data_IF_088936159667
#
_entry.id   IF_088936159667
#
_cell.length_a   1.000
_cell.length_b   1.000
_cell.length_c   1.000
_cell.angle_alpha   90.00
_cell.angle_beta   90.00
_cell.angle_gamma   90.00
#
_symmetry.space_group_name_H-M   'P 1'
#
loop_
_entity.id
_entity.type
_entity.pdbx_description
1 polymer ?
#
# COMPACT_ATOMS: atom_id res chain seq x y z
N UNK A 1 -7.29 5.73 13.90
CA UNK A 1 -7.73 5.90 12.21
C UNK A 1 -7.49 7.01 11.65
N UNK A 2 -6.12 7.29 10.47
CA UNK A 2 -6.08 7.72 9.70
C UNK A 2 -6.84 8.24 8.70
N UNK A 3 -6.57 9.43 8.51
CA UNK A 3 -6.99 9.68 6.60
C UNK A 3 -5.93 9.43 5.62
N UNK A 4 -6.38 9.77 4.62
CA UNK A 4 -5.34 9.58 3.60
C UNK A 4 -4.13 10.62 3.44
N UNK A 5 -3.26 9.59 4.00
CA UNK A 5 -1.62 9.69 4.23
C UNK A 5 -1.00 10.56 3.23
N UNK A 6 0.13 11.07 3.30
CA UNK A 6 1.06 11.89 1.73
C UNK A 6 2.25 12.26 2.93
N UNK A 7 3.50 12.39 2.52
CA UNK A 7 4.73 12.68 2.16
C UNK A 7 5.95 12.17 1.84
N UNK A 8 6.60 12.06 2.60
CA UNK A 8 8.26 11.69 2.69
C UNK A 8 7.87 10.04 2.67
N UNK A 9 8.96 9.30 1.68
CA UNK A 9 9.16 7.88 1.95
C UNK A 9 7.64 7.11 1.56
N UNK A 10 6.59 7.95 0.76
CA UNK A 10 5.69 7.49 0.34
C UNK A 10 5.96 6.66 -1.05
N UNK A 11 4.79 5.77 -1.79
CA UNK A 11 5.13 5.32 -2.62
C UNK A 11 5.11 6.08 -4.04
N UNK A 12 5.73 6.73 -4.85
CA UNK A 12 5.82 7.62 -5.95
C UNK A 12 5.60 6.73 -7.38
N UNK A 13 5.35 5.99 -7.56
CA UNK A 13 4.51 5.19 -8.49
C UNK A 13 3.30 5.72 -9.57
N UNK A 14 3.68 5.85 -10.70
CA UNK A 14 2.60 6.42 -11.62
C UNK A 14 1.21 5.65 -11.50
N UNK A 15 1.20 4.33 -11.54
CA UNK A 15 0.38 3.42 -11.44
C UNK A 15 0.12 2.99 -10.34
N UNK A 16 0.70 2.87 -9.37
CA UNK A 16 0.57 1.67 -8.43
C UNK A 16 0.80 2.44 -6.99
N UNK A 17 0.24 3.69 -6.96
CA UNK A 17 0.38 4.50 -5.66
C UNK A 17 -0.92 5.14 -5.49
N UNK A 18 -0.92 5.88 -4.25
CA UNK A 18 -2.32 6.63 -3.48
C UNK A 18 -2.43 8.09 -4.29
N UNK A 19 -3.32 8.95 -4.17
CA UNK A 19 -3.51 9.81 -5.66
C UNK A 19 -2.71 11.06 -5.38
N UNK A 20 -1.59 11.21 -4.22
CA UNK A 20 -0.72 12.64 -4.22
C UNK A 20 0.05 11.90 -4.55
N UNK A 21 1.13 10.71 -4.38
CA UNK A 21 2.08 10.69 -4.91
C UNK A 21 2.23 10.62 -6.66
N UNK A 22 1.03 9.41 -6.56
CA UNK A 22 0.69 9.40 -8.41
C UNK A 22 0.81 10.48 -9.27
N UNK A 23 -0.25 11.93 -8.81
CA UNK A 23 -0.47 12.64 -9.41
C UNK A 23 1.30 13.73 -9.11
N UNK A 24 1.80 13.87 -7.91
CA UNK A 24 3.00 14.22 -7.86
C UNK A 24 4.12 13.49 -9.21
N UNK A 25 4.17 12.69 -9.20
CA UNK A 25 4.74 11.77 -10.24
C UNK A 25 4.68 11.82 -11.55
N UNK A 26 3.27 11.99 -11.80
CA UNK A 26 2.72 11.87 -13.36
C UNK A 26 2.92 13.60 -13.86
N UNK A 27 3.06 14.71 -12.81
CA UNK A 27 3.01 16.51 -13.60
C UNK A 27 4.69 16.49 -13.33
N UNK A 28 5.47 15.72 -12.44
CA UNK A 28 6.71 15.93 -12.57
C UNK A 28 7.00 15.27 -14.11
N UNK A 29 6.96 14.08 -14.52
CA UNK A 29 7.32 13.85 -15.61
C UNK A 29 6.49 14.24 -17.00
N UNK A 30 5.77 15.06 -17.02
CA UNK A 30 5.07 15.66 -17.89
C UNK A 30 5.72 16.97 -18.34
N UNK A 31 6.14 17.90 -16.70
CA UNK A 31 7.19 19.04 -17.14
C UNK A 31 8.27 18.38 -17.63
N UNK A 32 9.06 17.17 -17.46
CA UNK A 32 10.45 17.15 -17.69
C UNK A 32 9.96 16.98 -19.53
N UNK A 33 9.05 16.24 -20.02
CA UNK A 33 9.16 16.09 -21.60
C UNK A 33 8.01 17.11 -21.86
N UNK A 34 7.66 17.98 -21.53
CA UNK A 34 7.22 18.99 -22.18
C UNK A 34 5.66 18.66 -22.85
N UNK A 35 4.73 17.69 -21.75
CA UNK A 35 4.14 17.30 -22.54
C UNK A 35 2.56 18.58 -22.28
N UNK A 36 2.02 19.02 -22.93
CA UNK A 36 0.58 20.04 -22.76
C UNK A 36 0.09 19.12 -22.03
N UNK A 37 -0.40 18.30 -21.73
CA UNK A 37 -1.76 17.80 -20.50
C UNK A 37 -1.31 16.62 -19.71
N UNK A 38 -1.19 16.30 -18.38
CA UNK A 38 -1.70 15.37 -17.56
C UNK A 38 -3.06 14.85 -17.83
N UNK A 39 -3.43 13.55 -17.84
CA UNK A 39 -4.56 12.98 -17.85
C UNK A 39 -4.98 12.28 -16.56
N UNK A 40 -5.79 13.00 -15.74
CA UNK A 40 -6.49 12.54 -14.48
C UNK A 40 -8.28 11.71 -15.08
N UNK A 41 -8.07 10.79 -14.14
CA UNK A 41 -9.21 9.79 -14.18
C UNK A 41 -9.72 10.52 -13.76
N UNK A 42 -11.44 10.33 -13.63
CA UNK A 42 -12.80 11.05 -12.91
C UNK A 42 -12.94 12.35 -13.31
N UNK A 43 -14.00 12.90 -12.65
CA UNK A 43 -14.67 13.98 -12.81
C UNK A 43 -14.02 15.14 -12.17
N UNK A 44 -13.23 14.94 -11.40
CA UNK A 44 -11.87 15.76 -10.18
C UNK A 44 -13.29 16.02 -9.08
N UNK A 45 -14.60 15.80 -9.21
CA UNK A 45 -15.36 16.55 -8.21
C UNK A 45 -15.34 15.89 -7.09
N UNK A 46 -15.19 14.49 -6.59
CA UNK A 46 -14.94 13.74 -5.56
C UNK A 46 -14.02 14.50 -4.40
N UNK A 47 -14.71 14.63 -3.18
CA UNK A 47 -14.05 15.28 -2.16
C UNK A 47 -13.34 14.23 -1.37
N UNK A 48 -11.76 14.93 -1.15
CA UNK A 48 -10.82 14.26 -0.37
C UNK A 48 -10.31 14.66 0.80
N UNK A 49 -10.28 14.20 2.08
CA UNK A 49 -9.04 14.76 3.33
C UNK A 49 -8.06 14.23 2.78
N UNK A 50 -6.99 14.85 3.44
CA UNK A 50 -5.37 14.68 3.25
C UNK A 50 -4.43 15.32 4.36
N UNK A 51 -4.00 14.14 5.27
CA UNK A 51 -2.91 14.67 6.34
C UNK A 51 -1.46 14.24 5.98
N UNK A 52 -0.59 15.34 6.14
CA UNK A 52 0.74 15.25 6.16
C UNK A 52 1.14 13.80 7.14
N UNK A 53 2.53 13.02 6.40
CA UNK A 53 2.87 12.19 7.29
C UNK A 53 2.97 12.25 8.58
N UNK A 54 4.34 13.52 8.61
CA UNK A 54 4.68 14.46 9.95
C UNK A 54 3.78 15.10 10.88
N UNK A 55 2.63 15.15 10.40
CA UNK A 55 1.02 15.67 11.08
C UNK A 55 0.66 14.19 11.92
N UNK A 56 0.52 13.07 10.76
CA UNK A 56 0.15 11.83 11.60
C UNK A 56 1.12 11.14 12.85
N UNK A 57 2.21 11.52 12.49
CA UNK A 57 3.52 11.21 13.59
C UNK A 57 3.23 12.20 14.41
N UNK A 58 3.16 13.59 14.43
CA UNK A 58 2.70 13.83 16.09
C UNK A 58 1.45 13.56 16.68
N UNK A 59 0.50 14.12 16.22
CA UNK A 59 -0.78 13.44 16.56
C UNK A 59 -0.54 12.14 16.96
N UNK A 60 -0.15 11.07 16.85
CA UNK A 60 0.24 9.42 17.44
C UNK A 60 0.94 9.75 18.44
N UNK A 61 2.04 10.32 18.49
CA UNK A 61 2.87 10.84 19.74
C UNK A 61 1.83 11.05 20.74
N UNK A 62 1.36 12.47 20.48
CA UNK A 62 0.70 13.03 21.36
C UNK A 62 -0.87 12.11 22.26
N UNK A 63 -1.45 11.46 21.09
CA UNK A 63 -2.30 10.77 22.19
C UNK A 63 -1.79 9.63 22.95
N UNK A 64 -0.46 9.42 22.70
CA UNK A 64 0.44 8.18 23.28
C UNK A 64 1.28 8.99 24.41
N UNK A 65 1.18 9.99 24.67
CA UNK A 65 1.22 10.96 25.62
C UNK A 65 0.42 11.55 26.47
N UNK A 66 -0.36 11.16 26.39
CA UNK A 66 -1.63 11.52 26.89
C UNK A 66 -1.58 11.08 28.66
N UNK A 67 -1.78 11.23 29.24
CA UNK A 67 -2.38 11.05 30.86
C UNK A 67 -3.69 9.88 30.79
N UNK A 68 -3.84 9.09 31.31
CA UNK A 68 -4.47 7.53 30.90
C UNK A 68 -6.01 8.18 31.09
N UNK A 69 -6.19 8.65 32.30
CA UNK A 69 -7.15 9.68 32.34
C UNK A 69 -8.10 10.49 31.60
N UNK A 70 -7.23 11.33 30.32
CA UNK A 70 -8.17 12.19 29.81
C UNK A 70 -8.30 11.49 28.48
N UNK A 71 -7.52 10.12 28.23
CA UNK A 71 -7.65 9.21 27.52
C UNK A 71 -9.28 8.70 27.30
N UNK A 72 -8.91 8.49 28.52
CA UNK A 72 -10.31 7.31 28.86
C UNK A 72 -11.92 8.46 29.32
N UNK A 73 -11.47 9.86 29.85
CA UNK A 73 -12.61 10.83 29.45
C UNK A 73 -13.39 11.23 27.88
N UNK A 74 -12.47 10.62 27.11
CA UNK A 74 -12.54 11.12 25.78
C UNK A 74 -12.92 9.80 24.38
N UNK A 75 -13.25 8.77 25.66
CA UNK A 75 -12.85 7.43 24.59
C UNK A 75 -14.13 6.69 25.21
N UNK A 76 -14.05 5.68 24.48
CA UNK A 76 -14.91 4.47 25.60
C UNK A 76 -14.83 2.85 25.59
N UNK A 77 -14.16 2.21 26.26
CA UNK A 77 -13.91 0.77 26.31
C UNK A 77 -14.19 0.24 24.77
N UNK A 78 -14.87 -0.11 24.70
CA UNK A 78 -15.45 -0.25 23.04
C UNK A 78 -15.23 -0.18 21.57
N UNK A 79 -15.48 1.79 21.77
CA UNK A 79 -15.24 2.96 21.18
C UNK A 79 -14.25 3.80 21.24
N UNK A 80 -12.90 3.33 21.49
CA UNK A 80 -11.80 3.33 21.98
C UNK A 80 -10.82 4.11 21.20
N UNK A 81 -11.14 4.01 19.48
CA UNK A 81 -10.33 4.35 18.41
C UNK A 81 -10.61 6.06 18.44
N UNK A 82 -9.03 7.14 17.97
CA UNK A 82 -9.59 8.11 17.54
C UNK A 82 -8.75 8.34 16.10
N UNK A 83 -9.53 9.38 15.87
CA UNK A 83 -9.97 9.23 14.10
C UNK A 83 -8.31 10.44 14.17
N UNK A 84 -7.92 10.62 13.25
CA UNK A 84 -6.93 11.17 13.00
C UNK A 84 -6.33 12.03 11.38
N UNK A 85 -6.89 13.33 11.33
CA UNK A 85 -7.20 13.66 9.82
C UNK A 85 -7.25 15.45 10.01
N UNK A 86 -7.55 16.17 9.04
CA UNK A 86 -7.59 18.00 9.50
C UNK A 86 -8.85 18.01 9.14
N UNK A 87 -9.77 17.54 9.40
CA UNK A 87 -11.38 17.56 9.07
C UNK A 87 -11.97 18.55 7.47
N UNK A 88 -10.92 18.78 7.15
CA UNK A 88 -11.34 19.69 5.87
C UNK A 88 -10.86 18.62 4.56
N UNK A 89 -11.73 18.76 3.92
CA UNK A 89 -11.82 18.33 2.63
C UNK A 89 -11.22 19.27 1.07
N UNK A 90 -10.69 18.71 0.08
CA UNK A 90 -11.01 19.45 -0.95
C UNK A 90 -11.34 18.50 -1.95
N UNK A 91 -11.55 19.08 -3.09
CA UNK A 91 -11.81 18.46 -4.38
C UNK A 91 -10.26 18.28 -5.37
N UNK A 92 -9.96 17.04 -6.34
CA UNK A 92 -8.90 17.27 -6.91
C UNK A 92 -9.00 18.64 -7.99
N UNK A 93 -10.00 18.86 -8.49
CA UNK A 93 -10.12 20.23 -9.07
C UNK A 93 -9.63 21.82 -8.85
N UNK A 94 -9.72 21.49 -6.90
CA UNK A 94 -8.93 23.06 -6.49
C UNK A 94 -7.73 22.94 -6.34
N UNK A 95 -6.94 21.61 -6.78
CA UNK A 95 -5.56 21.44 -7.12
C UNK A 95 -5.26 22.20 -8.52
N UNK A 96 -5.84 22.41 -9.44
CA UNK A 96 -6.34 22.95 -10.83
C UNK A 96 -5.84 25.04 -10.10
N UNK A 97 -6.03 25.39 -8.89
CA UNK A 97 -6.04 26.82 -9.32
C UNK A 97 -4.50 27.06 -8.93
N UNK A 98 -4.26 28.16 -9.67
CA UNK A 98 -2.98 28.61 -10.14
C UNK A 98 -2.30 29.29 -8.62
N UNK A 99 -1.60 28.78 -8.15
CA UNK A 99 -0.67 28.97 -7.09
C UNK A 99 0.86 29.05 -7.55
N UNK A 100 1.47 30.35 -7.63
CA UNK A 100 2.92 30.50 -7.68
C UNK A 100 3.80 29.84 -7.29
N UNK A 101 3.47 28.76 -6.27
CA UNK A 101 4.02 28.04 -5.25
C UNK A 101 4.44 26.31 -5.80
N UNK A 102 2.76 26.23 -7.30
CA UNK A 102 2.59 25.04 -7.23
C UNK A 102 3.41 24.59 -9.09
N UNK A 103 4.23 24.02 -8.63
CA UNK A 103 5.26 24.22 -10.21
C UNK A 103 4.72 22.84 -10.95
N UNK A 104 3.16 22.36 -10.47
CA UNK A 104 2.19 21.35 -11.04
C UNK A 104 1.10 22.34 -12.66
N UNK A 105 1.31 23.89 -11.75
CA UNK A 105 0.21 24.46 -12.11
C UNK A 105 0.84 24.47 -14.07
N UNK A 106 1.91 24.36 -14.08
CA UNK A 106 2.70 24.41 -15.64
C UNK A 106 2.55 23.74 -16.99
N UNK A 107 1.58 22.44 -16.62
CA UNK A 107 1.23 21.83 -17.23
C UNK A 107 -0.25 21.46 -16.89
N UNK A 108 -0.73 21.45 -18.57
CA UNK A 108 -2.67 21.15 -18.55
C UNK A 108 -2.84 20.03 -18.00
N UNK A 109 -4.26 20.36 -17.47
CA UNK A 109 -4.72 18.95 -16.97
C UNK A 109 -5.96 18.49 -17.55
N UNK A 110 -5.93 17.06 -18.04
CA UNK A 110 -7.26 16.59 -19.13
C UNK A 110 -8.02 15.86 -17.93
N UNK A 111 -8.97 16.26 -17.71
CA UNK A 111 -9.68 14.97 -16.84
C UNK A 111 -10.59 13.92 -17.51
N UNK A 112 -10.63 13.16 -17.17
CA UNK A 112 -11.25 11.88 -18.07
C UNK A 112 -12.89 11.35 -17.41
N UNK A 113 -13.67 12.06 -17.40
CA UNK A 113 -15.02 11.80 -17.15
C UNK A 113 -15.59 10.52 -17.64
N UNK A 114 -15.04 9.75 -18.15
CA UNK A 114 -15.03 8.71 -18.79
C UNK A 114 -15.06 7.38 -18.12
N UNK A 115 -13.99 7.99 -17.05
CA UNK A 115 -13.66 6.51 -16.17
C UNK A 115 -14.39 7.09 -14.39
N UNK A 116 -14.71 6.02 -13.76
CA UNK A 116 -15.80 6.43 -12.78
C UNK A 116 -15.08 7.34 -11.54
N UNK A 117 -16.05 7.89 -10.78
CA UNK A 117 -15.42 8.28 -9.90
C UNK A 117 -15.80 7.41 -8.40
N UNK A 118 -15.13 8.08 -7.56
CA UNK A 118 -15.10 7.21 -6.09
C UNK A 118 -16.58 8.02 -5.69
N UNK A 119 -16.69 7.56 -4.35
CA UNK A 119 -17.59 8.44 -3.05
C UNK A 119 -17.33 9.91 -3.22
N UNK A 120 -18.52 10.22 -3.75
CA UNK A 120 -18.90 11.70 -3.89
C UNK A 120 -17.83 12.78 -2.67
N UNK A 121 -17.95 12.09 -1.38
CA UNK A 121 -17.20 12.74 -0.24
C UNK A 121 -16.98 11.83 0.70
N UNK A 122 -15.57 11.63 1.40
CA UNK A 122 -15.14 11.02 2.55
C UNK A 122 -13.71 11.77 3.10
N UNK A 123 -14.47 12.52 4.36
CA UNK A 123 -13.75 12.99 5.39
C UNK A 123 -13.84 12.00 6.65
N UNK A 124 -12.81 12.33 7.99
CA UNK A 124 -12.96 12.23 9.12
C UNK A 124 -13.61 12.94 10.43
N UNK A 125 -14.84 12.41 10.79
CA UNK A 125 -14.90 14.00 11.78
C UNK A 125 -13.76 13.33 13.22
N UNK A 126 -13.06 14.48 13.35
CA UNK A 126 -11.90 14.80 14.62
C UNK A 126 -11.90 16.04 15.57
N UNK A 127 -13.38 15.73 15.59
CA UNK A 127 -14.06 16.65 16.99
C UNK A 127 -12.66 16.01 18.38
N UNK A 128 -12.71 14.59 18.55
CA UNK A 128 -12.42 13.90 19.61
C UNK A 128 -10.77 14.55 19.54
N UNK A 129 -10.54 14.63 18.40
CA UNK A 129 -8.85 14.75 18.77
C UNK A 129 -8.17 16.26 19.15
N UNK A 130 -9.70 17.28 18.53
CA UNK A 130 -9.43 18.67 18.67
C UNK A 130 -9.68 18.59 20.38
N UNK A 131 -10.43 18.04 20.77
CA UNK A 131 -11.17 18.09 22.10
C UNK A 131 -9.78 17.26 22.76
N UNK A 132 -8.80 16.66 22.53
CA UNK A 132 -7.36 16.15 22.88
C UNK A 132 -6.64 17.42 22.71
N UNK A 133 -6.76 18.60 22.53
CA UNK A 133 -5.83 19.47 22.28
C UNK A 133 -4.59 19.66 21.27
N UNK A 134 -5.13 18.89 20.05
CA UNK A 134 -3.74 18.69 18.97
C UNK A 134 -5.09 18.85 17.60
N UNK A 135 -4.17 19.86 17.22
CA UNK A 135 -4.38 20.41 15.45
C UNK A 135 -3.51 19.96 14.60
N UNK A 136 -3.81 19.66 13.53
CA UNK A 136 -2.60 19.87 12.22
C UNK A 136 -1.77 20.95 12.02
N UNK A 137 -0.81 20.94 11.57
CA UNK A 137 0.08 22.23 11.37
C UNK A 137 0.35 22.26 9.90
N UNK A 138 0.62 21.37 9.55
CA UNK A 138 1.05 21.19 7.37
C UNK A 138 -0.16 21.65 6.55
N UNK A 139 -0.53 22.76 6.33
CA UNK A 139 -1.51 22.90 5.49
C UNK A 139 -1.11 21.95 4.06
N UNK A 140 -1.88 22.05 3.28
CA UNK A 140 -1.78 20.97 1.80
C UNK A 140 -1.22 21.56 1.07
N UNK A 141 -0.98 22.75 1.04
CA UNK A 141 -0.02 23.63 -0.28
C UNK A 141 1.27 23.34 0.61
N UNK A 142 1.92 23.84 1.91
CA UNK A 142 2.98 23.14 2.68
C UNK A 142 3.37 21.87 2.47
N UNK A 143 2.77 21.15 2.75
CA UNK A 143 3.04 19.40 2.87
C UNK A 143 3.32 19.13 1.66
N UNK A 144 2.34 19.50 0.52
CA UNK A 144 2.71 19.26 -1.23
C UNK A 144 3.68 19.41 -1.26
N UNK A 145 4.14 20.59 -1.17
CA UNK A 145 5.79 21.40 -1.42
C UNK A 145 6.82 20.54 -0.86
N UNK A 146 6.82 20.12 0.39
CA UNK A 146 7.85 19.72 1.03
C UNK A 146 7.74 18.11 0.43
N UNK A 147 6.93 18.00 0.31
CA UNK A 147 7.04 15.85 -0.25
C UNK A 147 7.48 15.89 -1.42
N UNK A 148 7.36 17.61 -2.18
CA UNK A 148 7.82 17.48 -3.79
C UNK A 148 8.96 17.63 -3.95
N UNK A 149 9.48 18.62 -2.85
CA UNK A 149 11.03 18.68 -2.69
C UNK A 149 11.89 17.52 -2.49
N UNK A 150 11.08 16.63 -1.12
CA UNK A 150 12.03 15.10 -1.00
C UNK A 150 11.68 14.67 -1.93
N UNK A 151 10.60 14.47 -2.52
CA UNK A 151 10.64 14.03 -4.07
C UNK A 151 11.88 14.65 -4.88
N UNK A 152 12.18 15.46 -5.40
CA UNK A 152 13.22 16.20 -5.99
C UNK A 152 14.51 15.07 -5.29
N UNK A 153 15.05 15.26 -4.42
CA UNK A 153 16.29 15.03 -3.66
C UNK A 153 16.45 13.68 -3.19
N UNK A 154 15.32 12.76 -3.50
CA UNK A 154 15.42 11.74 -3.60
C UNK A 154 15.36 10.58 -5.19
N UNK A 155 15.07 11.17 -6.04
CA UNK A 155 14.69 10.61 -7.43
C UNK A 155 15.53 9.16 -7.42
N UNK A 156 16.30 8.74 -6.82
CA UNK A 156 17.07 7.56 -7.12
C UNK A 156 17.55 6.69 -5.69
N UNK A 157 16.13 6.91 -5.06
CA UNK A 157 16.12 6.50 -3.81
C UNK A 157 14.65 5.72 -3.58
N UNK A 158 14.04 6.20 -3.45
CA UNK A 158 13.01 5.79 -3.86
C UNK A 158 12.63 3.98 -4.79
N UNK A 159 11.25 4.04 -4.18
CA UNK A 159 10.91 2.39 -4.96
C UNK A 159 9.98 3.04 -6.21
N UNK A 160 11.43 2.89 -6.73
CA UNK A 160 11.36 3.32 -7.99
C UNK A 160 12.45 2.11 -8.76
N UNK A 161 11.91 1.61 -9.82
CA UNK A 161 13.31 0.63 -10.16
C UNK A 161 14.00 1.34 -11.03
N UNK A 162 15.36 1.46 -10.58
CA UNK A 162 16.45 1.79 -11.21
C UNK A 162 17.04 0.68 -12.37
N UNK A 163 17.27 1.18 -13.73
CA UNK A 163 17.82 0.60 -14.73
C UNK A 163 19.76 0.81 -14.61
N UNK A 164 20.33 -0.29 -14.57
CA UNK A 164 21.49 -0.14 -14.93
C UNK A 164 21.79 -1.50 -16.22
N UNK A 165 22.42 -0.43 -17.00
CA UNK A 165 23.20 -1.48 -18.07
C UNK A 165 24.70 -1.53 -18.11
N UNK A 166 25.07 -2.63 -17.85
CA UNK A 166 26.18 -2.71 -18.66
C UNK A 166 26.40 -4.64 -18.74
N UNK A 167 27.14 -4.84 -20.21
CA UNK A 167 27.18 -6.04 -20.54
C UNK A 167 26.82 -7.20 -20.06
N UNK A 168 25.93 -8.19 -20.79
CA UNK A 168 26.01 -9.67 -21.09
C UNK A 168 24.63 -10.60 -20.35
N UNK A 169 23.59 -10.35 -21.09
CA UNK A 169 22.46 -11.70 -20.48
C UNK A 169 21.41 -10.95 -19.34
N UNK A 170 20.54 -11.44 -19.74
CA UNK A 170 19.35 -10.22 -18.66
C UNK A 170 18.66 -11.78 -17.49
N UNK A 171 18.60 -11.57 -16.28
CA UNK A 171 17.11 -11.34 -15.83
C UNK A 171 17.09 -10.26 -14.89
N UNK A 172 15.76 -9.37 -15.21
CA UNK A 172 15.12 -8.30 -14.23
C UNK A 172 14.77 -9.07 -13.13
N UNK A 173 15.19 -8.33 -12.27
CA UNK A 173 14.55 -8.50 -10.68
C UNK A 173 14.00 -6.94 -10.06
N UNK A 174 12.66 -6.88 -10.33
CA UNK A 174 12.01 -6.12 -9.50
C UNK A 174 11.59 -6.86 -8.19
N UNK A 175 12.05 -5.61 -7.17
CA UNK A 175 11.85 -5.48 -5.84
C UNK A 175 10.64 -5.02 -5.70
N UNK A 176 9.57 -5.61 -6.11
CA UNK A 176 8.31 -5.99 -5.47
C UNK A 176 7.62 -7.06 -5.07
N UNK A 177 8.61 -7.67 -3.71
CA UNK A 177 8.38 -9.14 -3.68
C UNK A 177 8.44 -8.97 -2.22
N UNK A 178 7.78 -9.43 -1.58
CA UNK A 178 7.86 -10.87 -0.63
C UNK A 178 6.51 -11.37 -1.41
N UNK A 179 6.86 -12.34 -2.39
CA UNK A 179 7.97 -13.44 -1.97
C UNK A 179 9.00 -13.71 -2.53
N UNK A 180 10.15 -13.81 -1.46
CA UNK A 180 11.81 -14.41 -2.38
C UNK A 180 11.45 -15.45 -2.71
N UNK A 181 11.83 -15.59 -3.98
CA UNK A 181 12.53 -17.04 -4.56
C UNK A 181 13.47 -17.75 -3.52
N UNK A 182 12.51 -19.20 -3.46
CA UNK A 182 13.47 -20.11 -1.53
C UNK A 182 14.35 -21.14 -2.58
N UNK A 183 15.11 -21.52 -2.61
CA UNK A 183 16.17 -22.86 -2.97
C UNK A 183 14.77 -23.96 -2.47
N UNK A 184 13.99 -24.37 -3.71
CA UNK A 184 12.85 -25.21 -3.74
C UNK A 184 13.64 -26.59 -3.27
N UNK A 185 13.68 -27.62 -2.42
CA UNK A 185 14.06 -28.60 -1.82
C UNK A 185 12.93 -29.82 -1.91
N UNK A 186 13.12 -30.56 -2.80
CA UNK A 186 11.52 -31.68 -2.59
C UNK A 186 12.42 -32.84 -2.21
N UNK A 187 11.90 -33.21 -0.87
CA UNK A 187 12.78 -34.27 -0.90
C UNK A 187 11.24 -35.29 -0.67
N UNK A 188 11.44 -36.29 -1.72
CA UNK A 188 10.66 -37.66 -2.38
C UNK A 188 10.84 -38.51 -0.81
N UNK A 189 9.38 -38.94 -0.36
CA UNK A 189 9.17 -40.26 0.16
C UNK A 189 8.04 -40.42 0.76
N UNK A 190 7.24 -40.95 -0.44
CA UNK A 190 6.21 -41.90 0.04
C UNK A 190 4.86 -41.69 1.25
N UNK A 191 4.89 -39.93 1.48
CA UNK A 191 3.46 -39.45 2.67
C UNK A 191 3.34 -38.33 2.04
N UNK A 192 2.69 -37.49 1.35
CA UNK A 192 1.99 -36.49 1.55
C UNK A 192 3.44 -35.31 0.70
N UNK A 193 3.76 -35.31 0.00
CA UNK A 193 4.82 -34.12 -0.63
C UNK A 193 4.30 -32.64 -0.15
N UNK A 194 4.65 -31.69 0.59
CA UNK A 194 4.44 -30.55 0.73
C UNK A 194 5.22 -29.74 0.10
N UNK A 195 4.81 -29.04 -0.96
CA UNK A 195 5.77 -27.67 -1.26
C UNK A 195 6.01 -26.67 -0.38
N UNK A 196 7.63 -26.93 -0.31
CA UNK A 196 8.49 -25.90 0.58
C UNK A 196 9.41 -24.71 0.65
N UNK A 197 9.21 -23.48 0.80
CA UNK A 197 9.97 -22.51 0.34
C UNK A 197 10.54 -22.05 1.71
N UNK A 198 11.92 -21.97 2.19
CA UNK A 198 12.48 -21.17 2.91
C UNK A 198 12.74 -19.39 3.18
N UNK A 199 11.58 -18.61 3.81
CA UNK A 199 11.95 -17.27 3.82
C UNK A 199 13.66 -16.79 4.08
N UNK A 200 13.91 -16.25 3.43
CA UNK A 200 15.42 -15.40 3.67
C UNK A 200 15.55 -13.85 4.33
N UNK A 201 13.85 -13.32 4.14
CA UNK A 201 14.11 -11.86 4.62
C UNK A 201 12.89 -11.76 6.03
N UNK A 202 13.44 -10.94 6.36
CA UNK A 202 12.78 -10.76 7.43
C UNK A 202 10.85 -9.51 7.30
N UNK A 203 9.55 -10.25 7.96
CA UNK A 203 10.18 -10.63 9.62
C UNK A 203 9.76 -12.20 9.29
N UNK A 204 9.12 -12.91 8.55
CA UNK A 204 9.37 -14.03 8.58
C UNK A 204 10.80 -14.81 8.34
N UNK A 205 11.98 -14.28 8.36
CA UNK A 205 13.36 -15.49 8.36
C UNK A 205 13.69 -15.93 8.86
N UNK A 206 13.94 -17.38 8.63
CA UNK A 206 14.14 -18.57 8.51
C UNK A 206 12.85 -19.38 8.77
N UNK A 207 11.83 -19.24 8.70
CA UNK A 207 10.70 -19.63 7.99
C UNK A 207 10.21 -20.64 7.14
N UNK A 208 9.89 -21.76 7.44
CA UNK A 208 9.17 -22.22 6.15
C UNK A 208 8.19 -21.83 5.81
N UNK A 209 7.75 -22.17 4.54
CA UNK A 209 5.88 -21.25 4.53
C UNK A 209 5.77 -22.33 2.79
N UNK A 210 4.70 -22.35 2.59
CA UNK A 210 3.83 -22.82 1.33
C UNK A 210 3.62 -22.20 0.19
N UNK A 211 4.52 -22.21 -0.20
CA UNK A 211 4.38 -21.37 -1.92
C UNK A 211 2.85 -20.71 -1.86
N UNK A 212 2.58 -19.58 -2.44
CA UNK A 212 1.24 -18.55 -2.39
C UNK A 212 1.11 -17.56 -2.08
N UNK A 213 -0.14 -16.89 -2.47
CA UNK A 213 -0.12 -15.39 -2.99
C UNK A 213 -1.49 -14.75 -2.33
N UNK A 214 -1.40 -14.05 -2.90
CA UNK A 214 -2.54 -12.26 -2.06
C UNK A 214 -3.54 -12.58 -2.99
N UNK A 215 -4.47 -12.32 -2.70
CA UNK A 215 -6.05 -11.94 -3.06
C UNK A 215 -5.62 -10.36 -2.82
N UNK A 216 -5.95 -9.92 -4.40
CA UNK A 216 -6.13 -8.21 -4.42
C UNK A 216 -6.93 -7.53 -4.12
N UNK A 217 -6.94 -6.10 -4.07
CA UNK A 217 -7.97 -5.01 -3.90
C UNK A 217 -9.21 -5.76 -5.05
N UNK A 218 -10.31 -5.70 -4.65
CA UNK A 218 -11.63 -5.88 -5.41
C UNK A 218 -11.41 -7.49 -6.23
N UNK A 219 -10.43 -8.32 -5.77
CA UNK A 219 -10.69 -9.68 -6.48
C UNK A 219 -11.57 -10.85 -6.00
N UNK A 220 -12.38 -11.75 -6.08
CA UNK A 220 -12.64 -12.62 -5.84
C UNK A 220 -11.59 -13.71 -5.75
N UNK A 221 -11.90 -14.76 -4.34
CA UNK A 221 -11.34 -15.75 -4.02
C UNK A 221 -11.55 -16.83 -5.28
N UNK A 222 -11.85 -16.60 -5.93
CA UNK A 222 -12.03 -17.77 -7.18
C UNK A 222 -10.87 -16.73 -8.21
N UNK A 223 -11.39 -15.61 -8.69
CA UNK A 223 -10.20 -15.46 -9.35
C UNK A 223 -8.15 -15.15 -8.80
N UNK A 224 -8.32 -14.95 -7.99
CA UNK A 224 -6.91 -14.96 -7.16
C UNK A 224 -6.92 -16.81 -7.00
N UNK A 225 -7.02 -17.85 -6.88
CA UNK A 225 -7.06 -18.97 -7.13
C UNK A 225 -6.69 -19.36 -8.48
N UNK A 226 -7.53 -19.02 -9.31
CA UNK A 226 -7.11 -19.48 -10.53
C UNK A 226 -6.22 -18.82 -11.00
N UNK A 227 -5.34 -17.09 -11.03
CA UNK A 227 -4.01 -16.46 -10.72
C UNK A 227 -2.93 -17.15 -10.18
N UNK A 228 -3.26 -17.66 -9.21
CA UNK A 228 -2.42 -18.11 -8.18
C UNK A 228 -1.20 -19.57 -8.66
N UNK A 229 -2.63 -20.05 -9.17
CA UNK A 229 -2.51 -21.40 -9.84
C UNK A 229 -1.72 -21.25 -11.32
N UNK A 230 -1.76 -20.28 -11.67
CA UNK A 230 -1.15 -20.49 -13.05
C UNK A 230 -0.07 -19.60 -12.39
N UNK A 231 0.36 -18.95 -12.08
CA UNK A 231 1.79 -18.36 -11.61
C UNK A 231 2.37 -19.37 -11.25
N UNK A 232 2.09 -20.23 -9.83
CA UNK A 232 3.08 -20.98 -9.34
C UNK A 232 3.67 -22.22 -10.00
N UNK A 233 2.20 -23.09 -10.67
CA UNK A 233 1.94 -24.23 -11.06
C UNK A 233 1.99 -23.68 -12.70
N UNK A 234 1.92 -22.93 -13.25
CA UNK A 234 2.08 -22.82 -14.35
C UNK A 234 0.30 -23.44 -15.35
N UNK A 235 -0.34 -23.89 -14.29
CA UNK A 235 -1.92 -23.95 -14.70
C UNK A 235 -2.82 -23.53 -14.41
N UNK A 236 -4.07 -22.91 -14.93
CA UNK A 236 -5.03 -22.05 -14.39
C UNK A 236 -6.38 -23.37 -14.24
N UNK A 237 -6.28 -23.64 -12.38
CA UNK A 237 -7.40 -24.04 -12.43
C UNK A 237 -8.31 -23.54 -11.65
N UNK A 238 -9.75 -24.39 -11.74
CA UNK A 238 -10.89 -23.24 -10.85
C UNK A 238 -10.71 -23.64 -9.30
N UNK A 239 -11.48 -23.09 -8.63
CA UNK A 239 -11.43 -22.98 -6.96
C UNK A 239 -11.82 -24.44 -6.34
N UNK A 240 -12.99 -25.04 -7.59
CA UNK A 240 -13.18 -26.45 -7.45
C UNK A 240 -12.32 -27.60 -7.39
N UNK A 241 -11.33 -27.16 -8.02
CA UNK A 241 -10.03 -28.31 -8.52
C UNK A 241 -9.04 -28.41 -6.57
N UNK A 242 -9.84 -27.32 -5.80
CA UNK A 242 -8.93 -27.00 -4.45
C UNK A 242 -9.98 -28.01 -3.58
N UNK A 243 -9.52 -28.56 -2.69
CA UNK A 243 -9.93 -28.84 -1.32
C UNK A 243 -9.31 -27.76 -0.40
N UNK A 244 -10.84 -27.11 0.09
CA UNK A 244 -10.05 -26.38 1.12
C UNK A 244 -10.21 -27.00 2.39
N UNK A 245 -8.81 -26.76 2.83
CA UNK A 245 -8.30 -27.59 4.35
C UNK A 245 -8.38 -26.73 5.40
N UNK A 246 -8.89 -25.08 5.00
CA UNK A 246 -8.43 -24.91 6.32
C UNK A 246 -8.19 -23.28 6.22
N UNK A 247 -8.25 -22.52 7.40
CA UNK A 247 -7.83 -21.41 8.01
C UNK A 247 -6.44 -20.73 8.92
N UNK A 248 -5.12 -20.85 8.36
CA UNK A 248 -4.20 -20.47 9.52
C UNK A 248 -3.58 -19.22 9.88
N UNK A 249 -3.35 -19.01 11.16
CA UNK A 249 -2.49 -17.80 11.04
C UNK A 249 -1.46 -18.08 12.03
N UNK A 250 -0.58 -17.04 10.88
CA UNK A 250 0.81 -16.78 11.16
C UNK A 250 0.92 -15.39 12.38
N UNK A 251 1.74 -15.92 13.12
CA UNK A 251 2.23 -14.71 14.46
C UNK A 251 3.55 -14.97 13.83
N UNK A 252 4.19 -13.40 13.84
CA UNK A 252 5.75 -13.51 13.59
C UNK A 252 6.50 -12.72 14.90
N UNK A 253 7.32 -13.08 15.63
CA UNK A 253 7.67 -12.10 17.04
C UNK A 253 8.71 -11.22 16.57
N UNK A 254 9.35 -11.02 15.33
CA UNK A 254 9.93 -10.21 14.67
C UNK A 254 9.14 -9.47 13.87
N UNK A 255 9.26 -7.97 13.84
CA UNK A 255 8.60 -6.99 12.88
C UNK A 255 9.08 -5.65 12.02
N UNK A 256 9.07 -5.32 11.39
CA UNK A 256 9.81 -4.42 10.72
C UNK A 256 9.85 -2.69 11.27
N UNK A 257 9.20 -2.98 12.22
CA UNK A 257 9.35 -1.18 13.36
C UNK A 257 10.43 -1.39 14.22
N UNK A 258 10.87 -0.28 14.54
CA UNK A 258 12.00 -0.20 15.54
C UNK A 258 11.54 -0.71 16.89
N UNK A 259 12.66 -1.42 17.16
CA UNK A 259 12.47 -2.05 18.72
C UNK A 259 11.56 -1.02 20.33
N UNK A 260 11.65 0.23 19.49
CA UNK A 260 11.17 1.26 20.83
C UNK A 260 10.02 1.35 20.70
N UNK A 261 9.02 0.68 19.42
CA UNK A 261 7.93 1.12 18.90
C UNK A 261 6.70 -0.01 19.51
N UNK A 262 7.01 -1.27 19.44
CA UNK A 262 6.04 -2.01 20.25
C UNK A 262 6.49 -3.52 20.27
N UNK A 263 5.95 -4.91 20.53
CA UNK A 263 6.11 -6.44 20.63
C UNK A 263 4.69 -6.50 19.31
N UNK A 264 4.55 -5.33 18.92
CA UNK A 264 3.13 -6.22 17.97
C UNK A 264 3.64 -6.91 16.75
N UNK A 265 2.69 -8.02 17.03
CA UNK A 265 3.18 -9.52 16.17
C UNK A 265 2.47 -9.06 15.24
N UNK A 266 3.07 -9.07 13.68
CA UNK A 266 2.52 -8.96 12.55
C UNK A 266 1.56 -10.78 12.24
N UNK A 267 0.17 -10.18 11.93
CA UNK A 267 -1.20 -11.38 12.16
C UNK A 267 -1.04 -11.36 10.27
N UNK A 268 -1.12 -12.32 9.73
CA UNK A 268 -1.48 -13.25 8.56
C UNK A 268 -2.64 -14.44 8.59
N UNK A 269 -3.90 -13.84 7.92
CA UNK A 269 -4.72 -15.12 7.64
C UNK A 269 -4.04 -15.80 6.15
N UNK A 270 -4.14 -17.12 6.07
CA UNK A 270 -3.83 -17.74 5.28
C UNK A 270 -4.96 -19.06 4.78
N UNK A 271 -5.59 -19.13 3.62
CA UNK A 271 -6.27 -20.14 3.26
C UNK A 271 -6.06 -20.98 2.44
N UNK A 272 -5.73 -22.36 3.45
CA UNK A 272 -4.83 -23.25 2.62
C UNK A 272 -5.98 -24.30 1.40
N UNK A 273 -5.28 -24.81 0.40
CA UNK A 273 -6.40 -25.63 -0.50
C UNK A 273 -5.49 -26.58 -0.78
N UNK A 274 -5.68 -27.87 -0.61
CA UNK A 274 -4.77 -28.55 -1.53
C UNK A 274 -5.30 -29.37 -2.93
N UNK A 275 -5.06 -29.22 -3.35
CA UNK A 275 -4.85 -29.56 -5.23
C UNK A 275 -4.02 -31.30 -5.28
N UNK A 276 -4.89 -31.85 -5.94
CA UNK A 276 -4.31 -33.67 -6.28
C UNK A 276 -3.70 -33.61 -7.36
N UNK A 277 -2.61 -34.68 -7.41
CA UNK A 277 -1.60 -34.82 -8.55
C UNK A 277 -1.93 -34.87 -9.72
N UNK A 278 -3.58 -35.82 -9.77
CA UNK A 278 -4.35 -37.03 -10.68
C UNK A 278 -5.19 -35.17 -11.64
N UNK A 279 -5.09 -34.43 -11.28
CA UNK A 279 -5.56 -33.13 -11.49
C UNK A 279 -4.48 -32.24 -12.49
N UNK A 280 -3.17 -32.75 -12.05
CA UNK A 280 -2.01 -31.48 -12.77
C UNK A 280 -2.01 -31.95 -14.23
N UNK A 281 -1.96 -33.88 -14.17
CA UNK A 281 -1.34 -34.55 -15.45
C UNK A 281 -2.41 -34.71 -16.54
N UNK A 282 -3.81 -34.28 -16.19
CA UNK A 282 -5.04 -34.52 -17.03
C UNK A 282 -4.94 -33.13 -17.91
N UNK A 283 -4.26 -31.75 -17.14
CA UNK A 283 -4.58 -30.24 -17.98
C UNK A 283 -3.58 -30.27 -18.90
N UNK A 284 -2.45 -31.07 -19.58
CA UNK A 284 -1.48 -31.13 -20.23
C UNK A 284 -2.22 -31.75 -21.81
#
# INVERSE_FOLDING_TARGET
MPTNLYGPHDNFHPSNSHVIPALLRRFHEATAQNAPDVVVWGSGTPMREFLHVDDMAAASIHVMELAHEVWLETTQPMLSHINVGTGVDCTIREWRKPSPKWWVTKVGWFLMPSKPDGTPRKLLDVTRLHQLGWYHEISLEAGLASTYQWFLENQDRFRGVMMFFTSGRLCHGSALHSACLSRLYCREQSAASFLLGKRTNRPAQGYWFVPGGRVQKDETLEAAFERLTMAELGLRLPITAGQFYGVWQHFYDDNFLPARISPLTMWCSVFAFRVVEEELLTAG
#
